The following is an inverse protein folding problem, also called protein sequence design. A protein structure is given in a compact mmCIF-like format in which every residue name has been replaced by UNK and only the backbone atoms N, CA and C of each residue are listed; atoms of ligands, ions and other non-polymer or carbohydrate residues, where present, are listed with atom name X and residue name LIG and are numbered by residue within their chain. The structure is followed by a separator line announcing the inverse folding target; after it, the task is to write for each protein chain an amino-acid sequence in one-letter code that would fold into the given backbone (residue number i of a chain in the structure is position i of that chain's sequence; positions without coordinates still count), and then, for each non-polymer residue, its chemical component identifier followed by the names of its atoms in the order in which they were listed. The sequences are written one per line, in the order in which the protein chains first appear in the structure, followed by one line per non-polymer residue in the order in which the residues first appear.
data_IF_271600437453
#
_entry.id   IF_271600437453
#
_cell.length_a   1.000
_cell.length_b   1.000
_cell.length_c   1.000
_cell.angle_alpha   90.00
_cell.angle_beta   90.00
_cell.angle_gamma   90.00
#
_symmetry.space_group_name_H-M   'P 1'
#
loop_
_entity.id
_entity.type
_entity.pdbx_description
1 polymer ?
#
# COMPACT_ATOMS: atom_id res chain seq x y z
N UNK A 1 7.35 -6.59 3.37
CA UNK A 1 6.21 -5.41 3.31
C UNK A 1 6.29 -4.75 2.55
N UNK A 2 5.29 -4.17 1.94
CA UNK A 2 5.59 -2.51 1.25
C UNK A 2 4.83 -1.37 1.78
N UNK A 3 5.24 -0.23 1.53
CA UNK A 3 4.81 0.88 1.73
C UNK A 3 4.73 2.09 1.31
N UNK A 4 3.74 2.47 1.41
CA UNK A 4 3.55 4.42 0.32
C UNK A 4 3.03 5.37 1.18
N UNK A 5 3.40 6.13 0.76
CA UNK A 5 2.65 7.34 1.40
C UNK A 5 1.24 8.04 0.33
N UNK A 6 0.19 7.81 0.17
CA UNK A 6 -0.68 8.32 -0.47
C UNK A 6 -0.94 9.45 0.26
N UNK A 7 -1.04 10.49 -1.10
CA UNK A 7 -1.51 12.07 -1.02
C UNK A 7 -2.84 12.28 -2.03
N UNK A 8 -3.46 12.43 -1.17
CA UNK A 8 -4.90 13.11 -2.12
C UNK A 8 -6.29 11.96 -1.59
N UNK A 9 -7.03 12.27 -2.00
CA UNK A 9 -8.65 11.36 -1.31
C UNK A 9 -8.41 10.18 -0.99
N UNK A 10 -9.29 9.34 -0.40
CA UNK A 10 -9.41 7.95 0.36
C UNK A 10 -9.78 7.24 -1.36
N UNK A 11 -10.65 7.48 -2.23
CA UNK A 11 -11.21 6.95 -3.65
C UNK A 11 -10.03 6.71 -4.07
N UNK A 12 -8.98 7.63 -4.03
CA UNK A 12 -7.93 6.91 -5.04
C UNK A 12 -6.82 6.42 -4.72
N UNK A 13 -6.74 6.05 -3.09
CA UNK A 13 -5.68 4.69 -3.01
C UNK A 13 -5.67 3.64 -3.70
N UNK A 14 -6.91 3.15 -4.16
CA UNK A 14 -6.72 1.99 -5.26
C UNK A 14 -6.06 2.29 -6.50
N UNK A 15 -5.63 3.02 -6.46
CA UNK A 15 -4.23 3.38 -7.57
C UNK A 15 -3.32 3.80 -7.03
N UNK A 16 -2.92 3.97 -5.88
CA UNK A 16 -1.66 3.91 -5.36
C UNK A 16 -1.34 2.29 -4.78
N UNK A 17 -1.82 1.31 -4.25
CA UNK A 17 -2.09 0.43 -3.62
C UNK A 17 -1.59 -0.44 -5.42
N UNK A 18 -2.21 -0.13 -6.82
CA UNK A 18 -2.19 -1.01 -7.61
C UNK A 18 -0.66 -0.95 -7.80
N UNK A 19 -0.04 0.58 -8.14
CA UNK A 19 1.80 0.88 -8.13
C UNK A 19 2.42 0.20 -7.60
N UNK A 20 1.70 -0.08 -5.60
CA UNK A 20 2.82 -0.33 -4.88
C UNK A 20 2.83 -2.26 -5.23
N UNK A 21 1.70 -3.01 -5.21
CA UNK A 21 1.69 -4.28 -6.16
C UNK A 21 2.54 -4.46 -7.08
N UNK A 22 2.42 -3.94 -8.19
CA UNK A 22 3.42 -3.90 -9.50
C UNK A 22 4.68 -4.05 -9.27
N UNK A 23 5.09 -3.16 -8.42
CA UNK A 23 6.11 -2.52 -7.85
C UNK A 23 6.70 -4.12 -7.09
N UNK A 24 6.16 -4.54 -6.05
CA UNK A 24 6.21 -5.63 -5.36
C UNK A 24 6.41 -6.84 -6.39
N UNK A 25 5.49 -7.12 -7.07
CA UNK A 25 5.72 -8.18 -8.42
C UNK A 25 6.96 -8.07 -9.03
N UNK A 26 7.30 -7.00 -9.79
CA UNK A 26 8.81 -6.79 -10.14
C UNK A 26 9.65 -7.07 -9.45
N UNK A 27 9.64 -7.39 -8.14
CA UNK A 27 10.61 -7.51 -7.16
C UNK A 27 10.55 -8.72 -6.48
N UNK A 28 9.65 -9.61 -7.43
CA UNK A 28 9.21 -11.37 -6.92
C UNK A 28 8.70 -11.23 -5.52
N UNK A 29 8.05 -10.03 -5.35
CA UNK A 29 7.18 -10.59 -3.74
C UNK A 29 5.37 -10.39 -4.23
N UNK A 30 4.81 -11.27 -3.59
CA UNK A 30 3.48 -11.20 -3.94
C UNK A 30 2.24 -10.56 -2.56
N UNK A 31 1.71 -10.05 -2.09
CA UNK A 31 1.02 -9.71 -1.51
C UNK A 31 0.30 -11.27 -0.43
N UNK A 32 0.95 -10.79 0.99
CA UNK A 32 0.77 -11.60 2.04
C UNK A 32 -0.39 -11.45 3.09
N UNK A 33 -1.58 -11.91 2.25
CA UNK A 33 -2.71 -11.36 3.47
C UNK A 33 -3.17 -12.85 4.02
N UNK A 34 -2.20 -13.49 4.50
CA UNK A 34 -2.79 -15.28 5.09
C UNK A 34 -2.59 -14.58 6.33
N UNK A 35 -1.88 -14.08 7.30
CA UNK A 35 -1.93 -14.02 8.29
C UNK A 35 -1.61 -12.41 8.97
N UNK A 36 -1.61 -11.50 8.32
CA UNK A 36 -0.72 -9.94 8.22
C UNK A 36 -2.18 -9.09 7.96
N UNK A 37 -2.59 -8.47 8.41
CA UNK A 37 -3.15 -7.28 8.23
C UNK A 37 -2.66 -6.51 6.83
N UNK A 38 -3.83 -5.42 6.12
CA UNK A 38 -3.01 -4.52 5.61
C UNK A 38 -3.22 -3.67 6.49
N UNK A 39 -2.66 -2.24 6.53
CA UNK A 39 -2.83 -1.21 8.26
C UNK A 39 -2.69 0.19 6.85
N UNK A 40 -3.61 0.74 7.51
CA UNK A 40 -3.88 2.69 6.94
C UNK A 40 -3.71 3.15 7.81
N UNK A 41 -2.79 4.39 7.77
CA UNK A 41 -2.80 5.20 8.90
C UNK A 41 -2.49 6.31 8.52
N UNK A 42 -3.63 7.32 8.96
CA UNK A 42 -4.47 8.19 8.45
C UNK A 42 -3.13 9.48 9.03
N UNK A 43 -2.88 10.55 8.42
CA UNK A 43 -1.93 11.58 9.26
C UNK A 43 -2.63 12.62 9.17
N UNK A 44 -3.04 13.08 10.08
CA UNK A 44 -3.65 14.54 10.51
C UNK A 44 -4.71 14.78 10.90
N UNK A 45 -5.80 15.75 11.10
CA UNK A 45 -7.31 15.60 11.49
C UNK A 45 -7.74 15.86 10.09
N UNK A 46 -8.54 14.44 9.53
CA UNK A 46 -8.69 14.42 7.91
C UNK A 46 -10.45 15.46 8.03
N UNK A 47 -10.54 15.84 9.01
CA UNK A 47 -11.79 17.02 8.96
C UNK A 47 -11.37 18.54 8.57
N UNK A 48 -9.94 19.05 8.63
CA UNK A 48 -9.41 19.70 8.74
C UNK A 48 -8.72 19.73 7.44
N UNK A 49 -8.33 19.10 7.00
CA UNK A 49 -7.07 18.97 5.54
C UNK A 49 -8.53 18.92 4.46
N UNK A 50 -7.91 19.81 3.19
CA UNK A 50 -8.55 19.79 1.88
C UNK A 50 -8.31 18.28 1.36
N UNK A 51 -9.49 17.67 0.57
CA UNK A 51 -9.24 16.06 0.16
C UNK A 51 -8.09 15.83 -0.41
N UNK A 52 -7.71 17.28 -1.38
CA UNK A 52 -6.22 16.86 -2.12
C UNK A 52 -4.68 16.98 -1.47
N UNK A 53 -5.27 17.42 0.28
CA UNK A 53 -3.86 17.49 1.06
C UNK A 53 -4.15 16.25 2.56
N UNK A 54 -4.82 15.23 1.99
CA UNK A 54 -5.02 14.22 2.83
C UNK A 54 -3.93 13.42 2.53
N UNK A 55 -3.14 12.81 3.90
CA UNK A 55 -2.29 11.45 3.92
C UNK A 55 -2.48 10.64 4.03
N UNK A 56 -2.80 9.61 3.50
CA UNK A 56 -2.40 7.83 4.09
C UNK A 56 -1.16 7.47 3.77
N UNK A 57 -0.53 6.75 5.17
CA UNK A 57 0.44 5.76 4.70
C UNK A 57 -0.56 4.09 4.95
N UNK A 58 -0.42 3.74 3.66
CA UNK A 58 -0.99 2.12 2.67
C UNK A 58 0.48 1.27 3.66
N UNK A 59 0.08 0.12 3.88
CA UNK A 59 1.08 -0.97 4.34
C UNK A 59 0.66 -1.97 4.28
N UNK A 60 1.05 -2.87 3.05
CA UNK A 60 0.73 -4.09 2.52
C UNK A 60 1.47 -5.03 2.92
N UNK A 61 1.47 -6.32 3.54
CA UNK A 61 2.40 -7.43 4.20
C UNK A 61 2.73 -7.89 2.10
N UNK A 62 3.83 -8.49 2.16
CA UNK A 62 4.25 -9.36 1.13
C UNK A 62 5.23 -10.17 1.65
N UNK A 63 4.94 -11.86 0.79
CA UNK A 63 5.85 -12.53 0.67
C UNK A 63 6.80 -12.73 -0.11
N UNK A 64 7.90 -13.35 -0.32
CA UNK A 64 8.38 -13.66 -2.00
C UNK A 64 7.70 -14.57 -2.32
N UNK A 65 7.71 -14.10 -3.62
CA UNK A 65 6.98 -15.13 -4.57
C UNK A 65 8.46 -16.25 -4.88
N UNK A 66 7.88 -17.56 -3.99
CA UNK A 66 8.61 -19.04 -4.65
C UNK A 66 8.88 -18.88 -6.42
N UNK A 67 9.51 -18.08 -6.83
CA UNK A 67 10.45 -18.19 -7.94
C UNK A 67 11.66 -19.27 -7.49
N UNK A 68 10.83 -20.84 -7.65
CA UNK A 68 12.02 -21.64 -7.60
C UNK A 68 12.84 -21.36 -9.17
N UNK A 69 14.59 -20.88 -8.25
CA UNK A 69 15.52 -21.12 -9.60
C UNK A 69 15.81 -22.25 -9.67
N UNK A 70 16.18 -22.80 -10.59
CA UNK A 70 16.04 -23.93 -11.64
C UNK A 70 17.41 -23.90 -12.39
#
# INVERSE_FOLDING_TARGET
MVQCLHVGPYDNEPETVSKMIEYAKSKGYEQDFSKRYHHEIYIGDPRKAHPDTLKTIIRHPLKASESIES
#
